data_IF_514268014663
#
_entry.id   IF_514268014663
#
_cell.length_a   1.000
_cell.length_b   1.000
_cell.length_c   1.000
_cell.angle_alpha   90.00
_cell.angle_beta   90.00
_cell.angle_gamma   90.00
#
_symmetry.space_group_name_H-M   'P 1'
#
loop_
_entity.id
_entity.type
_entity.pdbx_description
1 polymer ?
#
# COMPACT_ATOMS: atom_id res chain seq x y z
N UNK A 1 -6.85 14.19 -21.71
CA UNK A 1 -6.04 13.15 -23.16
C UNK A 1 -5.21 12.52 -22.13
N UNK A 2 -5.49 11.39 -21.76
CA UNK A 2 -4.72 10.16 -20.91
C UNK A 2 -4.19 9.21 -21.58
N UNK A 3 -2.85 9.77 -21.90
CA UNK A 3 -1.80 9.09 -22.10
C UNK A 3 -1.65 7.80 -21.54
N UNK A 4 -1.80 6.98 -22.26
CA UNK A 4 -1.64 5.46 -22.19
C UNK A 4 -0.47 4.71 -22.30
N UNK A 5 0.40 5.24 -21.03
CA UNK A 5 1.97 4.17 -21.57
C UNK A 5 1.47 2.75 -21.17
N UNK A 6 2.04 2.39 -22.77
CA UNK A 6 1.99 0.71 -22.94
C UNK A 6 3.73 0.13 -22.23
N UNK A 7 3.80 -0.08 -20.97
CA UNK A 7 4.93 -0.83 -20.63
C UNK A 7 4.15 -1.57 -19.21
N UNK A 8 5.00 -2.59 -19.59
CA UNK A 8 4.98 -3.75 -18.15
C UNK A 8 4.98 -3.14 -16.90
N UNK A 9 3.51 -3.64 -16.26
CA UNK A 9 3.09 -3.35 -14.99
C UNK A 9 3.23 -2.59 -14.12
N UNK A 10 2.87 -1.00 -14.95
CA UNK A 10 2.20 -0.28 -14.35
C UNK A 10 1.58 0.05 -12.88
N UNK A 11 1.76 0.00 -11.87
CA UNK A 11 0.96 0.05 -10.65
C UNK A 11 0.45 1.51 -10.27
N UNK A 12 -0.72 1.59 -11.25
CA UNK A 12 -1.07 3.12 -10.77
C UNK A 12 -1.84 2.98 -9.24
N UNK A 13 -0.79 3.71 -8.33
CA UNK A 13 -1.54 4.43 -7.11
C UNK A 13 -2.51 5.77 -7.65
N UNK A 14 -4.15 5.80 -7.39
CA UNK A 14 -5.08 6.98 -6.95
C UNK A 14 -5.05 6.79 -5.59
N UNK A 15 -4.84 7.95 -4.85
CA UNK A 15 -5.24 7.97 -3.60
C UNK A 15 -5.31 9.38 -3.56
N UNK A 16 -7.49 9.66 -3.03
CA UNK A 16 -7.48 10.54 -2.56
C UNK A 16 -8.10 11.17 -1.20
N UNK A 17 -7.27 11.81 -0.44
CA UNK A 17 -7.40 12.14 0.68
C UNK A 17 -8.34 13.47 1.21
N UNK A 18 -8.71 13.42 2.03
CA UNK A 18 -9.77 14.13 2.63
C UNK A 18 -8.82 14.98 3.47
N UNK A 19 -7.77 15.83 3.93
CA UNK A 19 -7.16 16.63 5.58
C UNK A 19 -8.10 16.64 6.28
N UNK A 20 -7.78 15.56 7.91
CA UNK A 20 -8.58 15.44 8.78
C UNK A 20 -8.12 16.16 9.72
N UNK A 21 -6.70 16.05 10.12
CA UNK A 21 -5.58 16.56 11.08
C UNK A 21 -4.16 17.19 10.10
N UNK A 22 -3.98 18.41 10.22
CA UNK A 22 -2.28 19.00 9.99
C UNK A 22 -2.66 19.93 8.56
N UNK A 23 -2.02 20.63 8.47
CA UNK A 23 -1.46 21.69 7.09
C UNK A 23 -1.65 20.96 6.21
N UNK A 24 -2.53 21.55 5.38
CA UNK A 24 -2.46 21.05 3.72
C UNK A 24 -1.74 21.72 3.06
N UNK A 25 -0.50 20.73 2.51
CA UNK A 25 0.70 20.87 1.87
C UNK A 25 1.01 19.52 1.29
N UNK A 26 2.06 19.97 0.03
CA UNK A 26 2.47 18.74 -0.93
C UNK A 26 3.39 18.01 0.03
N UNK A 27 3.81 18.74 0.72
CA UNK A 27 4.53 17.21 1.78
C UNK A 27 4.38 16.20 2.47
N UNK A 28 3.02 16.80 2.31
CA UNK A 28 2.12 15.51 3.31
C UNK A 28 1.01 14.85 2.49
N UNK A 29 1.22 15.19 1.55
CA UNK A 29 0.32 14.22 0.67
C UNK A 29 1.08 12.74 0.40
N UNK A 30 0.10 11.78 0.16
CA UNK A 30 0.28 10.05 0.16
C UNK A 30 0.21 10.16 -1.66
N UNK A 31 1.15 9.02 -1.93
CA UNK A 31 2.06 8.44 -1.63
C UNK A 31 3.34 9.21 -1.82
N UNK A 32 4.17 8.32 -0.43
CA UNK A 32 5.68 8.82 -0.07
C UNK A 32 5.99 8.26 -0.64
N UNK A 33 7.68 8.80 -1.47
CA UNK A 33 8.29 7.85 -2.11
C UNK A 33 9.50 8.28 -1.68
N UNK A 34 10.38 7.14 -1.46
CA UNK A 34 12.15 6.99 -0.89
C UNK A 34 12.71 6.05 -1.94
N UNK A 35 14.28 5.74 -1.83
CA UNK A 35 14.76 5.29 -2.62
C UNK A 35 15.47 4.18 -1.37
N UNK A 36 15.70 2.98 -1.24
CA UNK A 36 16.25 2.59 -0.83
C UNK A 36 16.51 1.32 -1.73
N UNK A 37 18.18 0.30 -1.30
CA UNK A 37 18.79 -0.55 -2.57
C UNK A 37 18.39 -0.27 -4.26
N UNK A 38 18.57 0.39 -4.41
CA UNK A 38 18.58 0.81 -6.01
C UNK A 38 17.27 0.77 -6.52
N UNK A 39 16.15 0.36 -5.56
CA UNK A 39 14.44 0.89 -5.48
C UNK A 39 13.64 1.78 -5.05
N UNK A 40 12.55 2.56 -5.93
CA UNK A 40 11.79 2.98 -5.31
C UNK A 40 10.59 2.44 -4.26
N UNK A 41 10.93 2.63 -2.73
CA UNK A 41 9.65 2.38 -2.10
C UNK A 41 8.70 3.61 -2.30
N UNK A 42 7.55 2.96 -2.51
CA UNK A 42 6.37 3.91 -2.38
C UNK A 42 5.54 3.35 -1.04
N UNK A 43 5.09 4.08 -0.48
CA UNK A 43 4.35 3.86 1.08
C UNK A 43 2.84 4.78 1.34
N UNK A 44 1.92 4.66 1.43
CA UNK A 44 0.44 4.57 2.08
C UNK A 44 0.09 4.40 3.19
N UNK A 45 -0.16 4.97 3.82
CA UNK A 45 -0.98 4.83 5.38
C UNK A 45 -2.25 5.81 5.54
N UNK A 46 -2.98 4.44 5.85
CA UNK A 46 -4.93 5.35 6.16
C UNK A 46 -4.79 4.86 7.88
N UNK A 47 -4.98 5.98 8.47
CA UNK A 47 -4.80 5.48 10.19
C UNK A 47 -4.53 7.19 10.70
N UNK A 48 -4.40 6.74 12.04
CA UNK A 48 -3.32 8.06 13.10
C UNK A 48 -2.86 7.28 14.10
N UNK A 49 -1.39 7.69 14.10
CA UNK A 49 -0.36 7.18 15.04
C UNK A 49 -0.20 8.54 16.08
N UNK A 50 -0.66 7.96 17.63
CA UNK A 50 -0.51 8.88 18.70
C UNK A 50 0.42 8.47 19.35
N UNK A 51 1.39 9.89 19.84
CA UNK A 51 2.66 9.57 20.53
C UNK A 51 3.87 8.72 19.74
N UNK A 52 3.71 8.87 18.11
CA UNK A 52 4.80 7.79 17.37
C UNK A 52 5.57 8.44 16.84
N UNK A 53 6.90 9.06 17.97
CA UNK A 53 8.22 9.92 17.62
C UNK A 53 9.37 9.32 17.76
N UNK A 54 9.48 8.39 16.38
CA UNK A 54 11.02 7.74 16.34
C UNK A 54 12.06 8.17 16.56
N UNK A 55 13.22 7.46 17.08
CA UNK A 55 14.50 8.07 16.92
C UNK A 55 14.56 8.37 15.34
N UNK A 56 14.92 9.12 14.46
CA UNK A 56 15.67 9.31 13.04
C UNK A 56 16.73 9.56 13.11
N UNK A 57 17.82 8.53 13.22
CA UNK A 57 19.31 8.96 12.99
C UNK A 57 19.68 8.90 11.81
N UNK A 58 19.58 8.06 11.52
CA UNK A 58 19.55 7.93 9.42
C UNK A 58 19.09 9.04 8.43
N UNK A 59 19.42 8.37 7.15
CA UNK A 59 19.19 9.59 5.79
C UNK A 59 17.58 9.74 5.64
N UNK A 60 16.64 8.52 5.71
CA UNK A 60 15.55 9.18 5.49
C UNK A 60 14.97 10.39 7.17
N UNK A 61 14.61 11.31 6.97
CA UNK A 61 13.95 12.01 7.36
C UNK A 61 12.58 12.64 7.25
N UNK A 62 11.83 12.76 7.46
CA UNK A 62 10.36 13.38 7.36
C UNK A 62 10.67 14.82 6.58
N UNK A 63 10.05 15.10 5.40
CA UNK A 63 10.02 16.94 5.08
C UNK A 63 8.83 17.30 5.55
N UNK A 64 7.57 16.77 5.60
CA UNK A 64 6.08 17.05 5.95
C UNK A 64 6.16 16.66 7.63
N UNK A 65 4.95 17.02 7.91
CA UNK A 65 4.68 16.81 9.61
C UNK A 65 3.72 15.73 9.56
N UNK A 66 3.56 14.55 9.12
CA UNK A 66 2.42 13.86 9.14
C UNK A 66 3.59 12.34 10.10
N UNK A 67 2.72 12.07 10.63
CA UNK A 67 2.71 10.45 11.60
C UNK A 67 3.26 9.40 10.35
N UNK A 68 2.55 9.62 9.65
CA UNK A 68 2.46 8.44 8.04
C UNK A 68 3.84 8.59 7.26
N UNK A 69 4.47 9.58 7.39
CA UNK A 69 6.09 9.95 6.98
C UNK A 69 6.84 9.79 7.59
N UNK A 70 6.74 9.98 8.74
CA UNK A 70 7.71 9.41 10.17
C UNK A 70 7.92 8.22 10.39
N UNK A 71 6.57 7.55 10.22
CA UNK A 71 6.28 5.56 10.50
C UNK A 71 6.92 5.12 8.82
N UNK A 72 6.94 6.03 7.82
CA UNK A 72 7.64 5.87 5.92
C UNK A 72 9.38 5.34 6.39
N UNK A 73 9.54 6.56 6.75
CA UNK A 73 11.29 7.29 7.30
C UNK A 73 11.75 6.38 8.48
N UNK A 74 11.12 5.66 9.29
CA UNK A 74 11.14 4.54 10.31
C UNK A 74 11.45 3.03 9.96
N UNK A 75 10.24 2.89 9.07
CA UNK A 75 10.79 1.48 8.66
C UNK A 75 11.40 1.56 7.22
N UNK A 76 12.21 2.36 6.78
CA UNK A 76 12.90 2.30 5.73
C UNK A 76 14.47 2.39 6.63
N UNK A 77 14.56 3.18 7.64
CA UNK A 77 16.06 3.29 8.38
C UNK A 77 16.00 2.08 9.03
N UNK A 78 14.78 1.30 9.71
CA UNK A 78 15.29 -0.06 10.47
C UNK A 78 15.48 -1.56 9.25
N UNK A 79 15.02 -1.08 8.25
CA UNK A 79 15.06 -2.32 7.09
C UNK A 79 16.69 -2.20 6.81
N UNK A 80 17.03 -0.57 6.53
CA UNK A 80 18.67 -0.13 6.20
C UNK A 80 19.55 -0.64 7.46
N UNK A 81 19.24 -0.51 8.12
CA UNK A 81 19.94 -1.08 10.07
C UNK A 81 19.69 -2.83 9.92
N UNK A 82 18.55 -2.81 9.56
CA UNK A 82 19.03 -4.86 9.29
C UNK A 82 19.36 -5.91 8.56
N UNK A 83 19.59 -4.85 7.20
CA UNK A 83 20.06 -5.73 6.08
C UNK A 83 21.31 -4.81 5.26
N UNK A 84 21.75 -3.94 6.14
CA UNK A 84 22.76 -2.93 5.53
C UNK A 84 22.42 -2.78 4.49
N UNK A 85 23.51 -2.69 3.05
CA UNK A 85 23.28 -2.24 1.79
C UNK A 85 22.76 -3.25 0.81
N UNK A 86 22.21 -4.21 1.09
CA UNK A 86 21.66 -5.50 0.49
C UNK A 86 20.57 -5.87 0.41
N UNK A 87 19.95 -5.58 -0.75
CA UNK A 87 18.32 -5.92 -0.48
C UNK A 87 18.19 -7.62 -0.15
N UNK A 88 17.66 -7.99 0.91
CA UNK A 88 17.21 -9.11 1.45
C UNK A 88 16.47 -10.03 0.56
N UNK A 89 16.44 -11.20 0.88
CA UNK A 89 14.88 -12.29 -0.33
C UNK A 89 13.74 -12.11 0.75
N UNK A 90 12.95 -11.86 -0.22
CA UNK A 90 11.76 -11.48 -0.37
C UNK A 90 11.00 -12.26 1.04
N UNK A 91 11.45 -13.84 1.77
CA UNK A 91 10.86 -13.66 3.02
C UNK A 91 11.00 -13.00 3.88
N UNK A 92 12.73 -12.77 4.44
CA UNK A 92 13.26 -12.07 5.24
C UNK A 92 12.64 -10.44 5.36
N UNK A 93 12.36 -9.56 4.07
CA UNK A 93 12.12 -8.44 4.16
C UNK A 93 11.15 -8.98 4.22
N UNK A 94 9.50 -9.71 4.34
CA UNK A 94 8.04 -9.96 4.66
C UNK A 94 8.12 -10.03 6.21
N UNK A 95 9.47 -10.94 6.99
CA UNK A 95 9.53 -11.02 8.04
C UNK A 95 9.86 -9.73 8.90
N UNK A 96 10.83 -8.88 8.07
CA UNK A 96 11.06 -7.12 8.58
C UNK A 96 9.67 -6.36 8.72
N UNK A 97 9.26 -6.14 7.85
CA UNK A 97 8.10 -5.13 7.51
C UNK A 97 7.14 -5.79 8.50
N UNK A 98 7.11 -7.28 8.82
CA UNK A 98 5.92 -7.74 9.47
C UNK A 98 6.30 -7.34 11.39
N UNK A 99 7.45 -7.54 11.39
CA UNK A 99 7.74 -6.98 12.76
C UNK A 99 7.52 -5.85 12.74
N UNK A 100 7.85 -4.60 12.29
CA UNK A 100 8.05 -2.99 12.19
C UNK A 100 6.28 -3.00 12.13
N UNK A 101 5.10 -3.37 11.20
CA UNK A 101 3.92 -2.81 11.26
C UNK A 101 3.48 -3.50 12.31
N UNK A 102 4.05 -4.39 13.14
CA UNK A 102 3.56 -4.46 14.65
C UNK A 102 3.67 -3.49 15.78
N UNK A 103 5.24 -3.71 15.26
CA UNK A 103 5.20 -2.20 16.70
C UNK A 103 4.31 -1.16 16.38
N UNK A 104 5.00 -0.70 14.98
CA UNK A 104 4.27 1.22 14.40
C UNK A 104 2.56 0.83 15.27
N UNK A 105 1.82 -0.49 15.09
CA UNK A 105 0.48 -0.36 15.19
C UNK A 105 0.10 -0.52 16.57
N UNK A 106 0.59 -0.50 17.69
CA UNK A 106 1.23 -0.21 19.41
C UNK A 106 0.47 1.07 19.32
N UNK A 107 1.16 2.06 18.20
CA UNK A 107 0.57 3.62 18.43
C UNK A 107 -0.74 4.11 17.94
N UNK A 108 -1.32 2.93 17.34
CA UNK A 108 -2.86 3.95 16.50
C UNK A 108 -3.37 2.64 15.26
N UNK A 109 -3.96 3.13 14.85
CA UNK A 109 -4.65 2.74 13.56
C UNK A 109 -3.48 2.79 11.97
N UNK A 110 -3.33 1.62 12.29
CA UNK A 110 -2.24 1.31 10.82
C UNK A 110 -2.41 0.42 9.52
N UNK A 111 -2.98 1.33 8.74
CA UNK A 111 -3.59 0.35 7.45
C UNK A 111 -2.76 1.24 6.13
N UNK A 112 -1.85 -0.02 5.90
CA UNK A 112 -0.40 0.49 5.16
C UNK A 112 -0.21 -0.36 3.94
N UNK A 113 0.09 0.45 3.02
CA UNK A 113 0.67 -0.44 2.01
C UNK A 113 1.68 0.15 1.54
N UNK A 114 3.04 -0.97 1.18
CA UNK A 114 4.24 -0.43 1.05
C UNK A 114 4.86 -1.66 -0.14
N UNK A 115 5.49 -0.59 -1.37
CA UNK A 115 5.51 -1.08 -2.47
C UNK A 115 7.53 -1.22 -2.88
N UNK A 116 7.80 -2.45 -3.18
CA UNK A 116 9.15 -1.79 -3.68
C UNK A 116 9.24 -1.85 -5.25
N UNK A 117 8.36 -2.09 -5.78
CA UNK A 117 7.88 -2.18 -7.62
C UNK A 117 7.39 -3.44 -7.84
N UNK A 118 8.32 -4.48 -7.15
CA UNK A 118 8.16 -5.78 -7.09
C UNK A 118 7.02 -6.54 -6.41
N UNK A 119 7.29 -6.36 -5.31
CA UNK A 119 6.06 -6.78 -4.24
C UNK A 119 4.79 -5.57 -3.63
N UNK A 120 3.76 -5.77 -3.29
CA UNK A 120 3.55 -5.05 -2.64
C UNK A 120 2.56 -5.44 -1.19
N UNK A 121 3.44 -5.12 -0.23
CA UNK A 121 2.82 -5.34 1.26
C UNK A 121 1.94 -4.61 1.83
N UNK A 122 0.67 -5.71 1.85
CA UNK A 122 -0.67 -4.70 2.71
C UNK A 122 -0.65 -5.12 4.44
N UNK A 123 -0.97 -4.20 5.05
CA UNK A 123 -1.13 -4.55 6.74
C UNK A 123 -2.13 -3.79 7.12
N UNK A 124 -2.96 -4.37 8.10
CA UNK A 124 -4.24 -4.17 8.36
C UNK A 124 -4.35 -4.40 9.30
N UNK A 125 -4.52 -3.56 10.21
CA UNK A 125 -4.65 -2.77 11.98
C UNK A 125 -6.26 -2.80 12.51
N UNK A 126 -6.95 -2.58 11.16
CA UNK A 126 -8.12 -2.42 11.55
C UNK A 126 -9.62 -3.13 10.13
N UNK A 127 -9.76 -2.18 9.43
CA UNK A 127 -10.45 -2.80 8.15
C UNK A 127 -10.12 -2.76 6.98
N UNK A 128 -9.14 -3.55 6.49
CA UNK A 128 -8.85 -3.71 5.06
C UNK A 128 -9.75 -5.08 3.87
N UNK A 129 -10.00 -4.93 3.00
CA UNK A 129 -10.31 -5.62 2.32
C UNK A 129 -9.81 -5.56 0.70
N UNK A 130 -9.34 -7.32 -0.12
CA UNK A 130 -9.33 -7.35 -0.93
C UNK A 130 -10.12 -8.55 -2.03
N UNK A 131 -10.07 -8.01 -3.22
CA UNK A 131 -10.42 -8.76 -4.24
C UNK A 131 -8.97 -8.82 -5.48
N UNK A 132 -9.36 -9.89 -6.07
CA UNK A 132 -8.29 -10.22 -7.05
C UNK A 132 -9.55 -10.74 -8.49
N UNK A 133 -8.73 -9.35 -9.51
CA UNK A 133 -9.54 -9.58 -10.50
C UNK A 133 -8.39 -10.51 -11.96
N UNK A 134 -8.99 -11.23 -12.56
CA UNK A 134 -8.31 -11.91 -13.61
C UNK A 134 -9.66 -12.02 -14.57
N UNK A 135 -8.73 -13.04 -15.82
CA UNK A 135 -9.52 -13.28 -17.15
C UNK A 135 -10.44 -14.40 -16.15
N UNK A 136 -11.45 -15.10 -16.46
CA UNK A 136 -12.41 -13.99 -17.26
C UNK A 136 -13.00 -12.69 -16.53
N UNK A 137 -13.14 -11.50 -16.97
CA UNK A 137 -13.49 -10.42 -16.76
C UNK A 137 -15.04 -10.41 -16.39
N UNK A 138 -15.70 -9.99 -15.20
CA UNK A 138 -17.27 -9.99 -15.05
C UNK A 138 -17.27 -8.45 -15.46
N UNK A 139 -18.34 -8.30 -15.43
CA UNK A 139 -19.14 -6.87 -14.77
C UNK A 139 -19.39 -6.38 -13.50
N UNK A 140 -18.33 -5.21 -12.86
CA UNK A 140 -18.45 -4.73 -11.18
C UNK A 140 -19.80 -3.64 -11.61
N UNK A 141 -20.83 -3.50 -10.51
CA UNK A 141 -21.42 -2.89 -9.82
C UNK A 141 -20.88 -1.87 -9.04
N UNK A 142 -20.86 -0.90 -8.68
CA UNK A 142 -20.54 0.45 -7.68
C UNK A 142 -21.17 0.27 -7.03
N UNK A 143 -20.63 0.58 -5.68
CA UNK A 143 -21.60 0.81 -4.50
C UNK A 143 -22.10 1.97 -4.44
N UNK A 144 -21.52 3.57 -4.91
CA UNK A 144 -21.99 4.56 -4.65
C UNK A 144 -22.67 5.05 -5.91
N UNK A 145 -22.78 4.16 -6.69
CA UNK A 145 -23.47 5.11 -8.39
C UNK A 145 -23.75 4.03 -9.12
N UNK A 146 -24.95 3.81 -9.77
CA UNK A 146 -25.52 2.44 -10.78
C UNK A 146 -24.63 2.73 -11.96
N UNK A 147 -23.17 2.64 -11.54
CA UNK A 147 -22.56 2.41 -12.72
C UNK A 147 -21.60 1.29 -13.17
N UNK A 148 -21.76 0.72 -13.80
CA UNK A 148 -21.65 -0.84 -14.19
C UNK A 148 -20.64 -0.77 -14.90
N UNK A 149 -19.35 -1.28 -14.75
CA UNK A 149 -18.08 -1.37 -15.61
C UNK A 149 -17.47 -2.92 -15.72
N UNK A 150 -17.67 -2.94 -17.41
CA UNK A 150 -17.40 -4.25 -18.41
C UNK A 150 -16.29 -4.08 -18.56
N UNK A 151 -15.44 -4.36 -17.62
CA UNK A 151 -13.68 -5.22 -17.19
C UNK A 151 -12.97 -5.70 -18.53
N UNK A 152 -14.10 -6.86 -19.39
CA UNK A 152 -13.86 -7.79 -20.95
C UNK A 152 -13.12 -6.25 -21.79
N UNK A 153 -13.80 -5.42 -21.89
CA UNK A 153 -14.17 -4.50 -23.21
C UNK A 153 -12.59 -4.10 -23.13
N UNK A 154 -11.69 -3.68 -21.62
CA UNK A 154 -10.81 -2.86 -21.56
C UNK A 154 -9.14 -3.26 -20.92
N UNK A 155 -9.50 -5.46 -20.58
CA UNK A 155 -8.19 -6.05 -20.38
C UNK A 155 -7.79 -7.29 -21.00
N UNK A 156 -7.35 -7.38 -21.06
CA UNK A 156 -6.30 -8.68 -21.61
C UNK A 156 -6.47 -10.41 -20.75
N UNK A 157 -6.27 -11.23 -21.81
CA UNK A 157 -6.12 -12.45 -20.75
C UNK A 157 -5.28 -12.94 -20.01
N UNK A 158 -4.18 -12.22 -20.11
CA UNK A 158 -2.91 -12.24 -19.02
C UNK A 158 -2.82 -10.87 -17.94
N UNK A 159 -3.99 -10.19 -18.22
CA UNK A 159 -3.83 -8.79 -17.13
C UNK A 159 -5.01 -9.44 -15.45
N UNK A 160 -4.22 -9.08 -14.59
CA UNK A 160 -4.73 -9.92 -13.17
C UNK A 160 -4.02 -8.02 -12.38
N UNK A 161 -5.57 -7.99 -11.41
CA UNK A 161 -5.38 -6.77 -10.59
C UNK A 161 -5.67 -7.33 -9.63
N UNK A 162 -5.00 -6.89 -8.00
CA UNK A 162 -5.70 -6.82 -6.64
C UNK A 162 -5.74 -5.59 -6.80
N UNK A 163 -6.68 -5.44 -6.36
CA UNK A 163 -7.38 -3.93 -5.67
C UNK A 163 -8.18 -4.26 -3.70
N UNK A 164 -7.40 -3.27 -3.39
CA UNK A 164 -7.06 -3.12 -1.51
C UNK A 164 -8.08 -1.65 -0.90
N UNK A 165 -8.95 -2.12 -0.43
CA UNK A 165 -9.71 -1.10 -0.28
C UNK A 165 -10.32 -0.91 1.44
N UNK A 166 -10.47 -0.27 2.04
CA UNK A 166 -11.04 -0.19 3.37
C UNK A 166 -12.23 -0.75 3.56
N UNK A 167 -13.34 -0.42 2.42
CA UNK A 167 -14.62 -0.87 2.38
C UNK A 167 -14.62 -1.14 1.40
N UNK A 168 -15.46 -2.38 0.92
CA UNK A 168 -16.09 -3.06 -0.73
C UNK A 168 -16.63 -2.09 -1.67
N UNK A 169 -16.21 -1.70 -2.66
CA UNK A 169 -16.12 -0.76 -3.66
C UNK A 169 -17.50 -1.62 -4.95
N UNK A 170 -17.95 -2.64 -4.57
CA UNK A 170 -19.04 -2.92 -5.39
C UNK A 170 -19.80 -4.25 -4.52
N UNK A 171 -21.19 -3.89 -5.16
CA UNK A 171 -22.18 -5.30 -4.40
C UNK A 171 -22.41 -6.65 -5.20
N UNK A 172 -21.69 -6.74 -6.22
CA UNK A 172 -21.72 -8.07 -7.14
C UNK A 172 -20.84 -8.92 -7.38
N UNK A 173 -19.74 -8.54 -6.35
CA UNK A 173 -18.38 -9.26 -6.28
C UNK A 173 -18.44 -9.65 -5.04
N UNK A 174 -17.27 -10.80 -4.59
CA UNK A 174 -16.75 -11.36 -3.21
C UNK A 174 -15.70 -10.38 -2.89
N UNK A 175 -15.23 -9.59 -2.27
CA UNK A 175 -14.31 -9.42 -1.16
C UNK A 175 -13.68 -10.11 -0.26
N UNK A 176 -12.31 -10.02 -0.36
CA UNK A 176 -11.88 -11.39 1.26
C UNK A 176 -11.39 -9.86 1.86
N UNK A 177 -11.68 -10.29 3.01
CA UNK A 177 -11.45 -8.99 4.01
C UNK A 177 -10.06 -9.69 4.97
N UNK A 178 -9.34 -8.77 5.05
CA UNK A 178 -7.84 -8.95 6.02
C UNK A 178 -8.51 -9.04 7.80
N UNK A 179 -7.78 -10.24 7.67
CA UNK A 179 -7.51 -10.38 9.77
C UNK A 179 -6.76 -8.84 10.42
N UNK A 180 -7.46 -8.64 11.38
CA UNK A 180 -6.53 -7.77 12.42
C UNK A 180 -5.08 -8.18 12.83
N UNK A 181 -4.46 -7.58 12.27
CA UNK A 181 -2.52 -7.37 12.19
C UNK A 181 -2.04 -8.36 10.93
N UNK A 182 -3.08 -8.83 10.21
CA UNK A 182 -2.58 -9.28 9.35
C UNK A 182 -1.38 -8.28 8.29
N UNK A 183 -0.58 -8.91 7.68
CA UNK A 183 0.09 -8.54 7.10
C UNK A 183 0.49 -9.57 5.09
N UNK A 184 0.07 -9.23 4.67
CA UNK A 184 -0.76 -9.96 2.93
C UNK A 184 0.64 -9.44 1.78
N UNK A 185 1.25 -10.01 1.40
CA UNK A 185 2.20 -10.04 0.16
C UNK A 185 1.67 -10.14 -1.20
N UNK A 186 1.53 -9.53 -1.97
CA UNK A 186 1.25 -9.45 -3.08
C UNK A 186 2.33 -9.35 -4.25
N UNK A 187 2.24 -10.14 -5.46
CA UNK A 187 2.74 -10.28 -6.36
C UNK A 187 2.15 -10.71 -7.58
N UNK A 188 2.08 -9.81 -8.87
CA UNK A 188 1.60 -9.69 -9.58
C UNK A 188 0.17 -10.39 -10.05
N UNK A 189 -0.34 -9.36 -8.87
CA UNK A 189 -1.66 -9.30 -8.50
C UNK A 189 -2.32 -10.79 -8.19
N UNK A 190 -1.49 -10.94 -7.45
CA UNK A 190 -2.18 -12.31 -6.24
C UNK A 190 -1.07 -12.52 -5.33
N UNK A 191 -2.03 -12.55 -3.74
CA UNK A 191 -1.59 -12.44 -3.31
C UNK A 191 -1.31 -13.95 -2.61
N UNK A 192 0.39 -13.66 -2.17
CA UNK A 192 1.29 -15.08 -1.50
C UNK A 192 0.66 -15.72 -0.54
N UNK A 193 0.49 -17.34 -0.65
CA UNK A 193 -0.07 -17.96 0.14
C UNK A 193 0.46 -17.33 1.90
#
# INVERSE_FOLDING_TARGET
>A
DVERSRGLGDVYKRQIRKATQGRVALENCHPFVRELWGRYFVFAHNGDLKDFNPELNGPYQPVGTTDSEAAFCYILQELRRRFDDALPMLPELTAAIADLTREIAQYGTFNMMLSDGSALFAHCSTNLHYIVRQHPFAEATLCDEDVKVNFSEVTTPNDRVAIIVTEPLTTNETWTQFKSGELKVFIDGLPLP
#
